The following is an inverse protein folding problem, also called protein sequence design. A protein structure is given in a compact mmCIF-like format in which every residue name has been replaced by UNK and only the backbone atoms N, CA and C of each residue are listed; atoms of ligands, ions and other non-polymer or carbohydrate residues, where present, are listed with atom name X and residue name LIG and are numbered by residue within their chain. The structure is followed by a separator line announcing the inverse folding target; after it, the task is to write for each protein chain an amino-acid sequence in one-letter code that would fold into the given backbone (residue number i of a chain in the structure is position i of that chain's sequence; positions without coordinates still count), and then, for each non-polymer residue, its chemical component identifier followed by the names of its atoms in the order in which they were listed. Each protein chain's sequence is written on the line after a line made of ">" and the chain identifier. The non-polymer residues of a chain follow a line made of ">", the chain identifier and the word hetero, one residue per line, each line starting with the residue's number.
data_IF_040415392241
#
_entry.id   IF_040415392241
#
_cell.length_a   1.000
_cell.length_b   1.000
_cell.length_c   1.000
_cell.angle_alpha   90.00
_cell.angle_beta   90.00
_cell.angle_gamma   90.00
#
_symmetry.space_group_name_H-M   'P 1'
#
loop_
_entity.id
_entity.type
_entity.pdbx_description
1 polymer ?
#
# COMPACT_ATOMS: atom_id res chain seq x y z
N UNK A 1 -39.24 -10.50 -3.40
CA UNK A 1 -40.83 -10.85 -4.83
C UNK A 1 -40.58 -10.06 -5.01
N UNK A 2 -39.90 -9.45 -6.89
CA UNK A 2 -40.22 -10.86 -8.27
C UNK A 2 -39.09 -10.09 -8.58
N UNK A 3 -37.81 -10.67 -8.96
CA UNK A 3 -38.59 -11.35 -10.55
C UNK A 3 -37.37 -12.55 -10.93
N UNK A 4 -37.37 -14.06 -12.02
CA UNK A 4 -36.46 -14.68 -11.65
C UNK A 4 -36.97 -15.41 -13.29
N UNK A 5 -35.39 -15.94 -13.31
CA UNK A 5 -35.35 -16.53 -14.83
C UNK A 5 -34.92 -16.15 -16.31
N UNK A 6 -34.49 -16.48 -17.02
CA UNK A 6 -34.20 -17.41 -18.54
C UNK A 6 -32.71 -16.63 -18.84
N UNK A 7 -31.43 -16.98 -19.02
CA UNK A 7 -31.66 -18.44 -19.60
C UNK A 7 -31.20 -18.61 -21.43
N UNK A 8 -29.83 -18.54 -21.93
CA UNK A 8 -29.12 -19.26 -22.81
C UNK A 8 -27.81 -18.67 -23.35
N UNK A 9 -26.84 -18.91 -23.30
CA UNK A 9 -26.03 -19.87 -23.97
C UNK A 9 -25.99 -19.54 -25.31
N UNK A 10 -24.11 -19.17 -24.96
CA UNK A 10 -23.00 -19.34 -26.49
C UNK A 10 -21.87 -19.79 -25.51
N UNK A 11 -21.34 -20.68 -25.31
CA UNK A 11 -20.54 -21.36 -26.05
C UNK A 11 -19.06 -20.86 -26.36
N UNK A 12 -18.14 -21.12 -26.41
CA UNK A 12 -17.54 -22.48 -25.81
C UNK A 12 -15.67 -22.18 -25.83
N UNK A 13 -15.17 -22.07 -24.96
CA UNK A 13 -13.76 -22.74 -25.50
C UNK A 13 -12.31 -22.12 -25.79
N UNK A 14 -10.97 -22.17 -24.90
CA UNK A 14 -10.18 -22.30 -25.76
C UNK A 14 -8.50 -21.34 -25.37
N UNK A 15 -8.04 -21.52 -24.28
CA UNK A 15 -6.67 -21.55 -24.60
C UNK A 15 -5.78 -19.91 -24.14
N UNK A 16 -5.55 -19.96 -22.87
CA UNK A 16 -4.71 -19.00 -22.02
C UNK A 16 -4.14 -19.03 -21.02
N UNK A 17 -4.10 -20.50 -20.40
CA UNK A 17 -3.66 -20.76 -19.05
C UNK A 17 -1.74 -20.09 -18.93
N UNK A 18 -1.79 -19.27 -18.13
CA UNK A 18 -0.54 -18.60 -18.32
C UNK A 18 -0.88 -17.96 -16.77
N UNK A 19 -1.42 -18.20 -16.01
CA UNK A 19 -1.26 -17.87 -14.47
C UNK A 19 -0.38 -18.84 -13.79
N UNK A 20 1.05 -17.72 -14.37
CA UNK A 20 2.04 -18.10 -13.01
C UNK A 20 1.88 -18.45 -11.84
N UNK A 21 2.13 -19.26 -11.14
CA UNK A 21 1.98 -19.26 -9.87
C UNK A 21 3.23 -18.51 -9.31
N UNK A 22 2.53 -17.54 -9.46
CA UNK A 22 3.53 -16.26 -8.31
C UNK A 22 2.84 -16.51 -6.89
N UNK A 23 3.88 -17.03 -6.00
CA UNK A 23 3.07 -17.54 -4.60
C UNK A 23 2.60 -16.06 -4.02
N UNK A 24 1.12 -16.51 -3.79
CA UNK A 24 0.36 -15.36 -2.77
C UNK A 24 1.14 -15.02 -1.52
N UNK A 25 2.44 -14.44 -1.32
CA UNK A 25 2.71 -14.01 0.35
C UNK A 25 1.22 -13.68 0.95
N UNK A 26 1.03 -13.91 2.09
CA UNK A 26 -0.59 -13.02 3.03
C UNK A 26 0.29 -11.51 2.20
N UNK A 27 -0.51 -11.11 1.96
CA UNK A 27 -0.72 -9.60 2.02
C UNK A 27 -0.48 -9.01 3.11
N UNK A 28 0.28 -8.91 4.14
CA UNK A 28 0.13 -8.45 5.36
C UNK A 28 0.02 -7.02 5.15
N UNK A 29 -1.66 -6.49 6.01
CA UNK A 29 -2.20 -4.82 5.82
C UNK A 29 -0.44 -4.63 6.34
N UNK A 30 -0.26 -3.71 5.52
CA UNK A 30 1.29 -2.76 5.44
C UNK A 30 0.38 -1.54 6.66
N UNK A 31 0.70 -2.28 7.37
CA UNK A 31 -0.02 -0.95 8.89
C UNK A 31 1.25 0.07 8.29
N UNK A 32 0.32 1.22 8.01
CA UNK A 32 1.65 2.28 7.60
C UNK A 32 1.92 2.59 9.45
N UNK A 33 3.25 2.94 9.52
CA UNK A 33 3.76 2.58 11.10
C UNK A 33 3.24 4.74 11.00
N UNK A 34 2.62 5.08 12.24
CA UNK A 34 2.02 6.61 12.99
C UNK A 34 3.58 7.12 11.94
N UNK A 35 4.54 7.30 12.01
CA UNK A 35 5.62 7.77 11.62
C UNK A 35 6.00 7.93 10.05
N UNK A 36 5.24 6.95 9.46
CA UNK A 36 4.98 7.43 8.17
C UNK A 36 4.00 7.91 7.73
N UNK A 37 2.82 8.20 8.57
CA UNK A 37 2.01 9.49 7.91
C UNK A 37 2.05 10.42 8.81
N UNK A 38 2.55 10.72 9.69
CA UNK A 38 3.55 11.90 9.83
C UNK A 38 4.26 12.60 9.22
N UNK A 39 5.35 11.82 8.47
CA UNK A 39 6.30 12.37 7.57
C UNK A 39 5.55 12.41 5.97
N UNK A 40 4.73 11.77 5.83
CA UNK A 40 3.38 12.10 4.56
C UNK A 40 2.54 13.70 4.62
N UNK A 41 2.34 13.66 5.90
CA UNK A 41 1.83 14.69 6.07
C UNK A 41 2.31 16.20 6.17
N UNK A 42 3.52 16.26 6.45
CA UNK A 42 4.64 17.15 6.96
C UNK A 42 5.31 17.72 4.93
N UNK A 43 5.47 16.65 4.51
CA UNK A 43 5.81 16.41 3.00
C UNK A 43 5.01 17.34 2.41
N UNK A 44 3.99 16.87 2.44
CA UNK A 44 2.68 17.60 1.48
C UNK A 44 2.53 19.03 2.21
N UNK A 45 2.68 19.14 3.49
CA UNK A 45 2.93 21.07 4.11
C UNK A 45 3.91 21.47 3.50
N UNK A 46 5.05 20.91 2.94
CA UNK A 46 6.22 21.35 2.30
C UNK A 46 5.96 21.89 0.79
N UNK A 47 4.80 21.14 0.30
CA UNK A 47 4.56 20.97 -0.71
C UNK A 47 5.46 19.84 -1.79
N UNK A 48 6.42 19.13 -1.20
CA UNK A 48 7.55 18.20 -1.77
C UNK A 48 6.64 17.19 -2.37
N UNK A 49 6.97 17.03 -3.50
CA UNK A 49 6.56 16.20 -4.60
C UNK A 49 7.42 15.42 -5.48
N UNK A 50 6.70 13.81 -5.92
CA UNK A 50 7.50 13.12 -6.41
C UNK A 50 8.56 12.69 -5.74
N UNK A 51 9.98 12.64 -6.43
CA UNK A 51 11.38 12.43 -6.08
C UNK A 51 11.50 12.99 -4.71
N UNK A 52 11.58 14.25 -4.49
CA UNK A 52 11.87 15.26 -2.81
C UNK A 52 11.04 14.73 -2.54
N UNK A 53 10.07 14.03 -2.00
CA UNK A 53 8.94 13.41 -1.02
C UNK A 53 9.23 12.46 -0.98
N UNK A 54 10.06 11.79 -1.91
CA UNK A 54 10.65 10.43 -1.45
C UNK A 54 11.84 10.59 -0.30
N UNK A 55 12.88 11.41 -0.96
CA UNK A 55 13.96 11.89 0.23
C UNK A 55 13.38 12.23 1.24
N UNK A 56 12.41 12.88 1.23
CA UNK A 56 11.92 14.12 2.64
C UNK A 56 11.27 12.98 3.51
N UNK A 57 10.48 11.84 2.88
CA UNK A 57 9.86 10.85 3.90
C UNK A 57 11.21 9.54 4.01
N UNK A 58 11.96 9.19 3.43
CA UNK A 58 13.46 8.75 4.49
C UNK A 58 13.99 9.22 5.72
N UNK A 59 14.31 10.47 5.05
CA UNK A 59 15.08 11.54 5.79
C UNK A 59 13.76 11.41 7.21
N UNK A 60 12.72 12.22 7.02
CA UNK A 60 11.89 11.73 8.52
C UNK A 60 12.08 10.94 9.24
N UNK A 61 11.89 9.78 8.98
CA UNK A 61 11.22 8.19 9.24
C UNK A 61 12.85 7.67 10.15
N UNK A 62 14.21 8.19 9.73
CA UNK A 62 15.20 8.12 10.28
C UNK A 62 15.45 9.49 11.40
N UNK A 63 15.25 10.14 10.83
CA UNK A 63 14.86 11.36 12.18
C UNK A 63 13.82 10.88 13.62
N UNK A 64 13.05 10.65 13.24
CA UNK A 64 11.62 10.23 14.19
C UNK A 64 12.35 8.27 14.84
N UNK A 65 12.80 7.84 13.80
CA UNK A 65 13.70 6.33 14.76
C UNK A 65 14.75 7.08 15.52
N UNK A 66 15.47 7.72 15.80
CA UNK A 66 16.21 8.45 16.28
C UNK A 66 15.71 8.96 17.43
N UNK A 67 14.94 10.03 17.22
CA UNK A 67 13.80 10.57 18.41
C UNK A 67 13.03 9.80 19.24
N UNK A 68 12.35 8.45 18.71
CA UNK A 68 12.12 7.08 19.50
C UNK A 68 13.00 6.43 19.85
N UNK A 69 14.53 6.54 19.93
CA UNK A 69 15.06 6.11 20.57
C UNK A 69 15.83 6.72 21.82
N UNK A 70 16.03 7.97 21.38
CA UNK A 70 16.19 9.25 22.45
C UNK A 70 15.23 9.86 23.89
N UNK A 71 14.11 9.33 23.16
CA UNK A 71 13.06 9.37 24.60
C UNK A 71 13.01 8.11 25.01
N UNK A 72 13.31 6.94 25.16
CA UNK A 72 13.21 5.91 25.72
C UNK A 72 14.25 5.76 26.35
N UNK A 73 15.46 6.44 26.06
CA UNK A 73 17.08 6.89 27.02
C UNK A 73 16.49 7.69 28.33
N UNK A 74 15.35 8.89 28.41
CA UNK A 74 15.18 9.13 29.00
C UNK A 74 14.65 8.88 30.31
#
# INVERSE_FOLDING_TARGET
>A
MKTVAAAAAMMVIGSGVALAKDAKKPATPVVHSPESIQCSKEADAKGLHGKERKKFRAECKKNLEKQHHDEKKS
#
